data_IF_778609363443
#
_entry.id   IF_778609363443
#
_cell.length_a   1.000
_cell.length_b   1.000
_cell.length_c   1.000
_cell.angle_alpha   90.00
_cell.angle_beta   90.00
_cell.angle_gamma   90.00
#
_symmetry.space_group_name_H-M   'P 1'
#
loop_
_entity.id
_entity.type
_entity.pdbx_description
1 polymer ?
#
# COMPACT_ATOMS: atom_id res chain seq x y z
N UNK A 1 6.59 -9.17 11.12
CA UNK A 1 7.03 -10.42 11.45
C UNK A 1 5.85 -10.78 12.17
N UNK A 2 5.83 -10.65 13.40
CA UNK A 2 4.81 -10.91 14.27
C UNK A 2 3.23 -11.37 13.72
N UNK A 3 2.66 -10.51 12.77
CA UNK A 3 1.16 -10.75 12.34
C UNK A 3 1.22 -11.72 11.47
N UNK A 4 2.65 -11.79 10.62
CA UNK A 4 2.14 -12.72 9.72
C UNK A 4 2.37 -14.18 9.88
N UNK A 5 3.49 -14.59 11.31
CA UNK A 5 3.79 -15.49 12.36
C UNK A 5 1.85 -16.16 12.54
N UNK A 6 1.30 -15.18 13.22
CA UNK A 6 -0.15 -15.02 13.81
C UNK A 6 -0.96 -15.45 13.11
N UNK A 7 -0.87 -15.10 11.64
CA UNK A 7 -1.75 -15.59 10.49
C UNK A 7 -1.48 -16.54 9.95
N UNK A 8 -0.38 -17.29 10.31
CA UNK A 8 0.48 -18.52 9.95
C UNK A 8 0.95 -18.51 8.06
N UNK A 9 1.40 -17.19 7.75
CA UNK A 9 1.43 -16.98 6.17
C UNK A 9 3.08 -17.06 5.90
N UNK A 10 4.32 -17.41 6.98
CA UNK A 10 5.69 -18.15 6.42
C UNK A 10 5.26 -18.87 6.37
N UNK A 11 4.21 -20.29 6.55
CA UNK A 11 4.96 -21.72 5.56
C UNK A 11 4.31 -21.76 4.11
N UNK A 12 3.63 -21.06 3.86
CA UNK A 12 2.91 -20.67 2.36
C UNK A 12 4.15 -20.27 1.47
N UNK A 13 5.30 -20.65 0.80
CA UNK A 13 6.25 -20.29 -0.04
C UNK A 13 6.18 -19.94 -1.68
N UNK A 14 6.02 -18.49 -1.94
CA UNK A 14 6.42 -17.91 -3.09
C UNK A 14 6.34 -16.46 -2.50
N UNK A 15 5.07 -15.95 -1.61
CA UNK A 15 4.99 -14.84 -0.83
C UNK A 15 5.79 -14.27 0.38
N UNK A 16 6.60 -15.15 0.70
CA UNK A 16 6.93 -14.94 2.27
C UNK A 16 7.81 -13.93 2.62
N UNK A 17 8.22 -12.74 1.72
CA UNK A 17 8.47 -12.02 1.90
C UNK A 17 7.79 -10.92 2.15
N UNK A 18 6.68 -10.61 1.09
CA UNK A 18 5.90 -9.88 0.78
C UNK A 18 5.08 -9.97 2.20
N UNK A 19 4.62 -10.94 2.66
CA UNK A 19 3.89 -10.80 3.98
C UNK A 19 5.06 -10.51 5.04
N UNK A 20 6.36 -11.13 5.03
CA UNK A 20 7.04 -10.47 6.30
C UNK A 20 7.60 -8.73 6.35
N UNK A 21 7.57 -8.37 5.28
CA UNK A 21 7.68 -7.04 5.10
C UNK A 21 6.95 -6.42 5.65
N UNK A 22 5.50 -6.94 5.03
CA UNK A 22 4.42 -5.89 5.45
C UNK A 22 4.06 -5.97 6.66
N UNK A 23 4.16 -7.47 7.16
CA UNK A 23 3.56 -7.54 8.48
C UNK A 23 5.01 -6.54 9.40
N UNK A 24 5.84 -6.69 9.30
CA UNK A 24 7.24 -5.88 9.91
C UNK A 24 6.82 -4.20 10.18
N UNK A 25 6.51 -4.06 8.64
CA UNK A 25 6.02 -2.55 8.85
C UNK A 25 4.95 -1.88 9.25
N UNK A 26 3.97 -2.71 8.97
CA UNK A 26 2.38 -2.03 9.25
C UNK A 26 2.48 -2.59 10.85
N UNK A 27 2.85 -3.94 10.94
CA UNK A 27 2.19 -4.59 12.60
C UNK A 27 3.53 -3.62 13.59
N UNK A 28 4.22 -3.42 13.05
CA UNK A 28 5.34 -2.21 14.10
C UNK A 28 4.39 -0.58 13.93
N UNK A 29 3.67 -0.19 12.65
CA UNK A 29 2.99 1.28 12.69
C UNK A 29 2.09 0.97 13.68
N UNK A 30 1.02 0.11 14.01
CA UNK A 30 0.25 0.03 14.94
C UNK A 30 0.62 0.33 16.22
N UNK A 31 1.55 0.32 16.64
CA UNK A 31 1.98 0.72 18.26
C UNK A 31 2.89 2.22 17.95
N UNK A 32 2.21 2.67 16.79
CA UNK A 32 3.43 3.88 17.00
C UNK A 32 1.93 5.08 16.91
N UNK A 33 1.95 6.43 17.51
CA UNK A 33 1.15 7.27 17.36
C UNK A 33 0.55 7.23 16.28
N UNK A 34 -0.97 7.46 15.67
CA UNK A 34 -1.66 7.50 14.77
C UNK A 34 -1.10 8.81 13.57
N UNK A 35 -0.98 10.07 14.10
CA UNK A 35 -0.06 10.68 13.14
C UNK A 35 1.17 10.25 12.15
N UNK A 36 1.56 9.25 12.66
CA UNK A 36 2.86 8.49 11.89
C UNK A 36 1.92 7.44 10.93
N UNK A 37 1.02 7.18 11.06
CA UNK A 37 0.49 6.46 10.43
C UNK A 37 -0.51 7.54 9.07
N UNK A 38 -0.55 8.43 9.77
CA UNK A 38 -1.44 9.54 8.77
C UNK A 38 -0.07 9.72 7.84
N UNK A 39 0.99 10.34 8.53
CA UNK A 39 2.10 11.02 7.43
C UNK A 39 2.54 9.92 6.62
N UNK A 40 2.01 8.44 6.68
CA UNK A 40 2.33 7.86 5.56
C UNK A 40 0.91 7.52 4.52
N UNK A 41 -0.19 7.40 5.07
CA UNK A 41 -1.43 7.19 4.02
C UNK A 41 -1.51 8.36 3.20
N UNK A 42 -1.15 9.75 3.82
CA UNK A 42 -1.60 10.67 3.15
C UNK A 42 -1.35 10.94 1.50
N UNK A 43 0.23 10.64 1.84
CA UNK A 43 0.74 10.46 0.66
C UNK A 43 0.23 9.53 -0.76
N UNK A 44 -0.32 8.50 -0.38
CA UNK A 44 -1.23 7.31 -1.33
C UNK A 44 -2.17 8.73 -1.87
N UNK A 45 -1.70 7.90 -3.60
CA UNK A 45 -2.52 8.93 -4.51
C UNK A 45 -3.19 8.21 -5.81
N UNK A 46 -4.28 9.25 -6.39
CA UNK A 46 -4.45 8.73 -7.41
C UNK A 46 -4.60 9.43 -9.06
N UNK A 47 -4.78 8.73 -9.83
CA UNK A 47 -4.25 9.70 -11.30
C UNK A 47 -5.88 10.01 -11.59
N UNK A 48 -6.33 11.08 -12.05
CA UNK A 48 -7.48 11.56 -12.90
C UNK A 48 -6.66 11.39 -14.09
N UNK A 49 -7.12 10.68 -15.24
CA UNK A 49 -6.74 10.08 -16.88
C UNK A 49 -7.51 11.58 -17.13
N UNK A 50 -8.48 12.26 -17.24
CA UNK A 50 -9.04 13.30 -17.71
C UNK A 50 -8.32 14.42 -17.37
N UNK A 51 -7.87 15.16 -16.53
CA UNK A 51 -7.25 16.17 -16.22
C UNK A 51 -5.66 15.69 -15.93
N UNK A 52 -5.30 14.48 -16.50
CA UNK A 52 -3.66 14.13 -16.26
C UNK A 52 -3.04 14.69 -14.60
N UNK A 53 -3.63 14.33 -13.82
CA UNK A 53 -3.36 15.17 -12.36
C UNK A 53 -3.25 14.31 -11.31
N UNK A 54 -2.45 14.10 -10.57
CA UNK A 54 -2.70 13.35 -8.93
C UNK A 54 -3.54 13.79 -8.14
N UNK A 55 -4.43 13.11 -7.01
CA UNK A 55 -5.07 13.79 -5.79
C UNK A 55 -4.30 12.91 -5.14
N UNK A 56 -4.00 13.26 -3.93
CA UNK A 56 -3.34 12.49 -2.45
C UNK A 56 -5.23 12.48 -1.42
N UNK A 57 -4.48 11.19 -1.00
CA UNK A 57 -5.87 10.40 -0.03
C UNK A 57 -5.85 11.64 1.36
N UNK A 58 -4.20 12.77 1.52
CA UNK A 58 -4.74 13.75 2.82
C UNK A 58 -5.71 14.66 2.10
N UNK A 59 -6.26 14.99 0.94
CA UNK A 59 -7.71 16.26 0.60
C UNK A 59 -8.77 14.97 1.18
N UNK A 60 -9.03 14.20 1.30
CA UNK A 60 -9.59 13.21 1.56
C UNK A 60 -9.62 12.82 3.21
N UNK A 61 -8.88 12.32 3.81
CA UNK A 61 -8.57 11.04 4.58
C UNK A 61 -9.29 12.33 6.39
N UNK A 62 -10.42 11.84 6.75
CA UNK A 62 -10.82 12.95 7.61
C UNK A 62 -10.51 11.80 9.33
N UNK A 63 -9.83 10.55 9.45
CA UNK A 63 -10.00 9.62 10.35
C UNK A 63 -9.24 9.50 11.21
N UNK A 64 -7.87 9.93 10.91
CA UNK A 64 -7.14 9.55 12.18
C UNK A 64 -6.73 10.12 13.30
N UNK A 65 -7.71 11.29 13.63
CA UNK A 65 -7.99 11.70 15.40
C UNK A 65 -8.58 10.92 16.32
N UNK A 66 -9.27 10.19 15.56
CA UNK A 66 -10.23 9.41 16.58
C UNK A 66 -9.32 7.98 17.21
N UNK A 67 -9.25 7.97 18.97
CA UNK A 67 -8.81 7.15 19.64
C UNK A 67 -9.14 5.60 19.17
N UNK A 68 -10.15 4.98 18.13
CA UNK A 68 -10.67 3.79 17.73
C UNK A 68 -10.42 3.70 16.32
N UNK A 69 -9.31 3.36 16.20
CA UNK A 69 -8.88 2.64 14.78
C UNK A 69 -8.53 1.33 15.19
N UNK A 70 -9.23 0.15 14.40
CA UNK A 70 -9.15 -1.17 14.73
C UNK A 70 -8.04 -1.64 13.35
N UNK A 71 -7.03 -2.48 13.29
CA UNK A 71 -6.21 -3.09 12.46
C UNK A 71 -6.27 -4.60 12.76
N UNK A 72 -6.73 -4.89 11.27
CA UNK A 72 -7.19 -6.13 11.28
C UNK A 72 -6.01 -7.22 9.57
N UNK A 73 -5.06 -7.36 10.15
CA UNK A 73 -4.37 -8.30 9.18
C UNK A 73 -5.14 -9.64 8.63
N UNK A 74 -5.07 -9.84 6.96
CA UNK A 74 -4.74 -10.78 6.24
C UNK A 74 -6.76 -11.50 6.58
N UNK A 75 -7.82 -10.40 7.10
CA UNK A 75 -9.29 -10.52 7.08
C UNK A 75 -9.86 -11.52 5.72
N UNK A 76 -10.09 -12.42 5.99
CA UNK A 76 -10.84 -13.28 5.20
C UNK A 76 -12.05 -12.55 4.67
N UNK A 77 -12.23 -12.04 3.53
CA UNK A 77 -13.92 -10.97 3.16
C UNK A 77 -14.62 -12.63 2.27
N UNK A 78 -15.76 -12.54 2.43
CA UNK A 78 -16.69 -13.24 1.26
C UNK A 78 -17.63 -12.73 1.70
N UNK A 79 -18.34 -11.34 1.41
CA UNK A 79 -19.43 -11.07 1.44
C UNK A 79 -20.74 -11.13 0.44
N UNK A 80 -22.13 -10.89 0.61
CA UNK A 80 -23.02 -11.05 -0.48
C UNK A 80 -22.80 -10.66 -2.07
N UNK A 81 -22.74 -11.89 -2.65
CA UNK A 81 -22.58 -11.54 -4.26
C UNK A 81 -21.09 -11.81 -4.61
N UNK A 82 -20.27 -11.50 -3.46
CA UNK A 82 -18.59 -11.28 -3.93
C UNK A 82 -17.81 -12.68 -4.06
N UNK A 83 -16.31 -12.73 -4.26
CA UNK A 83 -15.55 -13.60 -4.63
C UNK A 83 -14.60 -13.50 -3.33
N UNK A 84 -14.56 -14.43 -3.35
CA UNK A 84 -13.58 -14.66 -1.68
C UNK A 84 -12.16 -13.76 -2.06
N UNK A 85 -11.97 -13.21 -0.76
CA UNK A 85 -10.68 -12.18 -1.00
C UNK A 85 -9.87 -12.07 0.63
N UNK A 86 -8.79 -12.06 0.55
CA UNK A 86 -8.02 -11.43 1.59
C UNK A 86 -7.03 -10.05 1.78
N UNK A 87 -7.52 -9.32 1.93
CA UNK A 87 -6.26 -8.35 1.60
C UNK A 87 -5.14 -7.93 2.75
N UNK A 88 -4.39 -7.54 2.60
CA UNK A 88 -3.09 -7.47 4.07
C UNK A 88 -3.72 -7.18 4.97
N UNK A 89 -4.03 -5.46 4.82
CA UNK A 89 -4.93 -4.98 6.40
C UNK A 89 -5.84 -4.30 5.77
N UNK A 90 -6.90 -3.95 6.58
CA UNK A 90 -8.17 -3.44 6.71
C UNK A 90 -7.59 -2.46 8.04
N UNK A 91 -7.81 -1.15 8.49
CA UNK A 91 -7.40 -0.18 9.02
C UNK A 91 -9.10 0.37 9.17
N UNK A 92 -10.20 0.29 10.10
CA UNK A 92 -11.50 0.46 10.57
C UNK A 92 -10.96 1.53 11.51
N UNK A 93 -12.21 2.37 11.05
CA UNK A 93 -12.63 3.57 11.95
C UNK A 93 -13.93 4.16 12.18
N UNK A 94 -14.49 5.37 12.90
CA UNK A 94 -16.02 5.61 13.51
C UNK A 94 -15.84 5.61 11.48
N UNK A 95 -16.04 6.78 10.71
CA UNK A 95 -16.60 7.07 9.55
C UNK A 95 -15.59 6.74 8.40
N UNK A 96 -14.59 5.87 8.81
CA UNK A 96 -13.88 5.54 7.37
C UNK A 96 -13.31 4.00 7.45
N UNK A 97 -12.68 3.32 6.11
CA UNK A 97 -12.00 2.19 6.05
C UNK A 97 -11.18 2.06 5.24
N UNK A 98 -9.64 2.11 5.51
CA UNK A 98 -8.81 2.01 4.93
C UNK A 98 -8.30 0.34 4.47
N UNK A 99 -8.30 0.14 2.93
CA UNK A 99 -7.60 -1.30 3.04
C UNK A 99 -6.65 -1.32 1.99
N UNK A 100 -5.46 -1.84 2.60
CA UNK A 100 -4.06 -1.98 1.69
C UNK A 100 -3.86 -3.81 1.23
N UNK A 101 -3.68 -3.11 0.12
CA UNK A 101 -3.12 -4.28 -0.74
C UNK A 101 -1.45 -3.93 -0.93
N UNK A 102 -0.63 -5.14 -0.55
CA UNK A 102 0.79 -4.97 -0.75
C UNK A 102 1.42 -5.74 -1.95
N UNK A 103 2.48 -5.25 -2.61
CA UNK A 103 3.13 -5.97 -3.62
C UNK A 103 4.69 -5.53 -3.79
N UNK A 104 5.59 -6.50 -3.47
CA UNK A 104 6.95 -5.85 -3.42
C UNK A 104 8.10 -6.35 -4.51
N UNK A 105 7.48 -8.01 -5.28
CA UNK A 105 8.04 -8.59 -5.94
C UNK A 105 7.10 -9.00 -7.48
N UNK A 106 6.27 -9.41 -6.20
CA UNK A 106 5.00 -10.12 -7.80
C UNK A 106 3.96 -9.12 -7.90
N UNK A 107 2.68 -9.12 -8.95
CA UNK A 107 2.06 -8.85 -9.26
C UNK A 107 0.74 -9.32 -8.67
N UNK A 108 -0.40 -8.38 -9.31
CA UNK A 108 -1.73 -8.99 -8.68
C UNK A 108 -2.03 -10.54 -8.87
N UNK A 109 -2.32 -10.86 -7.46
CA UNK A 109 -2.55 -12.34 -7.32
C UNK A 109 -3.56 -13.22 -8.21
N UNK A 110 -4.78 -12.42 -8.62
CA UNK A 110 -5.80 -12.54 -9.31
C UNK A 110 -5.90 -11.44 -10.78
N UNK A 111 -6.38 -11.88 -12.03
CA UNK A 111 -6.57 -11.23 -12.84
C UNK A 111 -8.30 -11.24 -13.20
N UNK A 112 -8.50 -10.08 -14.22
CA UNK A 112 -10.35 -10.63 -14.72
C UNK A 112 -10.58 -11.61 -15.17
N UNK A 113 -11.65 -12.27 -15.26
CA UNK A 113 -12.36 -13.26 -15.63
C UNK A 113 -13.48 -12.57 -16.50
N UNK A 114 -14.25 -14.13 -16.72
CA UNK A 114 -15.52 -13.91 -17.70
C UNK A 114 -16.79 -13.95 -16.45
N UNK A 115 -16.53 -14.13 -14.94
CA UNK A 115 -17.58 -14.32 -14.17
C UNK A 115 -18.45 -12.63 -13.95
N UNK A 116 -19.75 -12.93 -13.73
CA UNK A 116 -20.73 -11.97 -13.08
C UNK A 116 -20.02 -10.88 -12.48
N UNK A 117 -18.85 -11.45 -11.39
CA UNK A 117 -18.34 -11.01 -9.98
C UNK A 117 -17.05 -10.28 -10.68
N UNK A 118 -16.50 -9.10 -10.08
CA UNK A 118 -14.90 -9.02 -9.76
C UNK A 118 -14.47 -10.07 -9.37
N UNK A 119 -13.45 -10.35 -10.64
CA UNK A 119 -12.30 -11.45 -9.68
C UNK A 119 -10.56 -10.44 -9.79
N UNK A 120 -10.31 -9.93 -10.76
CA UNK A 120 -9.30 -8.82 -10.62
C UNK A 120 -9.15 -8.98 -8.94
N UNK A 121 -8.07 -8.74 -8.18
CA UNK A 121 -7.58 -8.91 -7.32
C UNK A 121 -8.15 -7.72 -6.55
N UNK A 122 -7.95 -6.28 -7.33
CA UNK A 122 -7.96 -4.84 -6.38
C UNK A 122 -9.68 -4.87 -6.35
N UNK A 123 -9.92 -5.13 -7.69
CA UNK A 123 -11.64 -5.16 -7.93
C UNK A 123 -12.11 -5.93 -7.10
N UNK A 124 -12.02 -6.79 -6.42
CA UNK A 124 -12.63 -7.89 -5.72
C UNK A 124 -12.60 -7.76 -4.20
N UNK A 125 -11.39 -6.92 -3.81
CA UNK A 125 -11.65 -6.70 -2.34
C UNK A 125 -12.01 -5.22 -2.53
N UNK A 126 -12.20 -4.21 -3.15
CA UNK A 126 -13.03 -3.31 -3.34
C UNK A 126 -14.45 -3.87 -3.27
N UNK A 127 -15.02 -4.52 -3.67
CA UNK A 127 -16.25 -4.98 -4.21
C UNK A 127 -16.62 -5.92 -2.39
N UNK A 128 -16.04 -6.37 -1.97
CA UNK A 128 -16.36 -6.54 -0.56
C UNK A 128 -16.22 -6.05 0.01
N UNK A 129 -15.49 -4.64 0.22
CA UNK A 129 -15.26 -3.99 0.70
C UNK A 129 -16.54 -2.75 0.80
N UNK A 130 -17.41 -2.85 -0.32
CA UNK A 130 -18.28 -2.04 -0.57
C UNK A 130 -19.52 -2.55 0.30
N UNK A 131 -20.09 -3.61 0.61
CA UNK A 131 -20.33 -4.45 1.81
C UNK A 131 -20.14 -4.33 2.81
N UNK A 132 -19.19 -4.08 3.37
CA UNK A 132 -18.04 -4.10 4.82
C UNK A 132 -18.82 -3.31 5.49
N UNK A 133 -19.39 -3.31 6.56
CA UNK A 133 -20.14 -2.47 7.32
C UNK A 133 -20.44 -1.16 7.56
N UNK A 134 -21.65 -1.06 7.11
CA UNK A 134 -22.07 0.05 6.72
C UNK A 134 -21.67 1.43 6.07
N UNK A 135 -22.39 2.70 6.09
CA UNK A 135 -22.04 3.76 4.97
C UNK A 135 -20.40 4.37 5.20
N UNK A 136 -19.42 3.81 5.65
CA UNK A 136 -18.34 4.68 6.01
C UNK A 136 -17.83 4.63 4.35
N UNK A 137 -16.56 5.81 5.08
CA UNK A 137 -16.02 6.32 3.47
C UNK A 137 -14.66 5.07 3.39
N UNK A 138 -14.70 4.49 1.58
CA UNK A 138 -13.95 3.35 1.64
C UNK A 138 -12.54 4.21 1.07
N UNK A 139 -11.56 3.33 1.36
CA UNK A 139 -9.94 3.67 0.65
C UNK A 139 -9.59 2.66 0.56
N UNK A 140 -9.18 2.09 -0.87
CA UNK A 140 -8.45 1.04 -0.98
C UNK A 140 -7.41 1.80 -1.31
N UNK A 141 -5.57 0.86 -1.16
CA UNK A 141 -4.84 1.49 -1.00
C UNK A 141 -3.63 0.39 -1.73
N UNK A 142 -3.37 0.31 -3.29
CA UNK A 142 -2.52 -0.45 -3.64
C UNK A 142 -0.96 -0.12 -3.43
N UNK A 143 -0.32 -0.43 -2.30
CA UNK A 143 1.22 -0.23 -1.83
C UNK A 143 2.14 -1.09 -2.71
N UNK A 144 3.00 -0.63 -3.78
CA UNK A 144 3.89 -1.25 -4.49
C UNK A 144 5.54 -1.28 -4.51
N UNK A 145 6.55 -1.48 -4.70
CA UNK A 145 7.67 -1.01 -4.89
C UNK A 145 7.92 -0.56 -6.20
N UNK A 146 7.13 -0.24 -7.20
CA UNK A 146 7.23 0.41 -8.55
C UNK A 146 7.38 1.57 -8.53
N UNK A 147 8.72 1.91 -9.55
CA UNK A 147 8.93 3.62 -9.26
C UNK A 147 8.02 4.31 -9.98
N UNK A 148 7.25 4.06 -10.84
CA UNK A 148 6.24 4.76 -11.67
C UNK A 148 4.87 3.95 -11.46
N UNK A 149 3.71 5.27 -11.36
CA UNK A 149 2.59 4.58 -11.41
C UNK A 149 1.95 3.44 -11.65
N UNK A 150 1.48 2.38 -11.22
CA UNK A 150 0.99 1.08 -11.98
C UNK A 150 -0.29 1.26 -12.75
N UNK A 151 -0.63 2.42 -14.14
CA UNK A 151 -1.32 2.51 -14.68
C UNK A 151 -2.58 1.28 -15.31
N UNK A 152 -1.30 0.68 -15.52
CA UNK A 152 -2.00 -0.93 -16.24
C UNK A 152 -2.90 -1.90 -15.45
N UNK A 153 -2.24 -1.93 -14.19
CA UNK A 153 -2.82 -2.83 -13.14
C UNK A 153 -3.73 -1.76 -12.18
N UNK A 154 -4.02 -0.99 -12.25
CA UNK A 154 -4.99 -0.19 -11.07
C UNK A 154 -5.85 -0.09 -12.82
N UNK A 155 -5.41 0.27 -14.06
CA UNK A 155 -6.71 0.55 -14.81
C UNK A 155 -7.60 -0.80 -15.52
N UNK A 156 -6.90 -1.61 -15.01
CA UNK A 156 -7.71 -3.09 -15.48
C UNK A 156 -8.53 -3.75 -14.32
N UNK A 157 -8.30 -2.83 -12.81
CA UNK A 157 -9.33 -3.29 -12.11
C UNK A 157 -10.11 -2.33 -11.77
N UNK A 158 -10.22 -0.86 -12.32
CA UNK A 158 -11.31 0.18 -12.46
C UNK A 158 -12.18 -0.64 -13.69
N UNK A 159 -11.85 -0.85 -14.80
CA UNK A 159 -12.22 -0.91 -15.75
C UNK A 159 -13.37 -2.83 -15.48
N UNK A 160 -12.58 -3.60 -14.90
CA UNK A 160 -13.25 -4.78 -14.54
C UNK A 160 -14.84 -4.72 -13.55
N UNK A 161 -14.56 -3.23 -12.45
CA UNK A 161 -15.08 -3.37 -11.47
C UNK A 161 -16.18 -2.97 -11.70
N UNK A 162 -15.91 -1.24 -13.03
CA UNK A 162 -16.85 -0.51 -13.59
C UNK A 162 -17.60 -1.18 -14.49
N UNK A 163 -17.53 -2.44 -15.87
CA UNK A 163 -18.27 -3.09 -16.04
C UNK A 163 -19.50 -3.86 -15.76
N UNK A 164 -18.55 -4.48 -14.35
CA UNK A 164 -19.61 -5.55 -13.58
C UNK A 164 -20.75 -4.96 -12.43
N UNK A 165 -20.08 -3.64 -11.53
CA UNK A 165 -21.18 -3.48 -11.02
C UNK A 165 -21.77 -2.13 -11.96
N UNK A 166 -21.13 -1.45 -12.31
CA UNK A 166 -21.78 -0.35 -12.78
C UNK A 166 -21.88 0.98 -12.31
N UNK A 167 -20.48 1.11 -11.08
CA UNK A 167 -20.49 2.09 -10.10
C UNK A 167 -18.83 2.22 -10.34
N UNK A 168 -18.93 3.39 -10.17
CA UNK A 168 -17.17 4.42 -10.21
C UNK A 168 -16.60 3.26 -8.69
N UNK A 169 -14.90 3.26 -8.98
CA UNK A 169 -14.37 3.29 -8.29
C UNK A 169 -12.87 4.15 -7.93
N UNK A 170 -12.22 4.25 -6.75
CA UNK A 170 -11.25 5.14 -6.91
C UNK A 170 -10.05 3.91 -5.99
N UNK A 171 -9.20 3.93 -6.18
CA UNK A 171 -8.07 3.40 -6.21
C UNK A 171 -6.87 4.06 -5.93
N UNK A 172 -5.88 3.83 -4.86
CA UNK A 172 -5.27 5.06 -4.63
C UNK A 172 -3.63 3.75 -4.28
N UNK A 173 -2.99 4.88 -5.01
CA UNK A 173 -1.46 4.20 -4.94
C UNK A 173 -0.21 4.77 -3.84
N UNK A 174 0.12 3.97 -3.25
CA UNK A 174 1.25 3.97 -2.38
C UNK A 174 2.58 3.38 -2.69
N UNK A 175 3.65 4.17 -2.89
CA UNK A 175 5.12 3.46 -2.66
C UNK A 175 5.40 3.25 -1.79
N UNK A 176 6.45 2.24 -1.49
CA UNK A 176 7.17 1.59 -0.21
C UNK A 176 8.06 2.71 -0.04
N UNK A 177 8.99 3.37 -0.60
CA UNK A 177 9.80 4.69 -0.43
C UNK A 177 9.12 5.77 -0.04
N UNK A 178 8.08 5.75 -0.61
CA UNK A 178 7.18 7.13 0.18
C UNK A 178 6.63 6.87 1.86
N UNK A 179 6.37 5.39 2.36
CA UNK A 179 6.87 5.17 3.77
C UNK A 179 8.17 5.34 4.46
N UNK A 180 8.84 4.88 3.76
CA UNK A 180 10.52 4.88 4.49
C UNK A 180 10.90 6.38 4.08
N UNK A 181 10.59 7.31 3.70
CA UNK A 181 10.87 8.88 3.72
C UNK A 181 10.25 10.09 4.57
N UNK A 182 8.67 9.06 4.66
CA UNK A 182 8.24 9.83 5.93
C UNK A 182 8.72 9.12 7.38
N UNK A 183 9.16 8.02 7.53
CA UNK A 183 9.39 7.70 9.24
C UNK A 183 10.76 7.80 9.04
N UNK A 184 11.63 8.46 7.83
CA UNK A 184 13.01 8.55 8.22
C UNK A 184 13.30 10.12 8.86
N UNK A 185 12.41 11.21 8.26
CA UNK A 185 12.33 12.80 9.19
C UNK A 185 11.79 12.37 10.10
N UNK A 186 11.62 11.46 11.40
CA UNK A 186 11.30 11.10 12.67
C UNK A 186 11.92 10.24 13.29
N UNK A 187 12.59 9.28 12.94
CA UNK A 187 13.65 8.44 13.03
C UNK A 187 14.51 8.44 14.27
N UNK A 188 14.91 9.92 14.57
CA UNK A 188 15.56 10.15 15.69
C UNK A 188 14.97 10.19 17.11
N UNK A 189 13.16 9.90 16.99
CA UNK A 189 12.79 10.32 17.89
C UNK A 189 12.23 9.10 18.49
N UNK A 190 12.09 7.77 17.87
CA UNK A 190 11.74 6.41 18.62
C UNK A 190 12.49 5.34 17.63
N UNK A 191 13.25 4.79 18.43
CA UNK A 191 13.12 2.97 18.53
C UNK A 191 12.33 2.10 17.40
N UNK A 192 11.50 1.94 17.54
CA UNK A 192 10.56 1.39 16.37
C UNK A 192 10.58 2.08 15.13
N UNK A 193 10.61 3.28 14.84
CA UNK A 193 10.88 3.84 13.80
C UNK A 193 11.84 3.52 12.84
N UNK A 194 13.63 3.40 14.04
CA UNK A 194 14.58 3.18 13.15
C UNK A 194 14.42 1.88 13.12
N UNK A 195 13.85 0.86 13.44
CA UNK A 195 14.13 -0.37 13.48
C UNK A 195 12.89 -1.28 12.11
N UNK A 196 11.70 -0.30 11.85
CA UNK A 196 11.24 -0.13 10.51
C UNK A 196 12.00 0.42 9.37
N UNK A 197 12.94 1.33 9.54
CA UNK A 197 13.58 2.02 8.80
C UNK A 197 14.59 0.93 7.94
N UNK A 198 15.06 0.73 8.92
CA UNK A 198 16.23 -1.02 8.72
C UNK A 198 16.05 -2.06 8.07
N UNK A 199 14.61 -2.17 8.41
CA UNK A 199 13.86 -3.42 7.58
C UNK A 199 13.34 -2.91 6.21
N UNK A 200 13.14 -1.41 5.71
CA UNK A 200 12.81 -1.07 4.75
C UNK A 200 14.21 -0.95 3.91
N UNK A 201 15.30 -0.14 4.37
CA UNK A 201 16.76 -0.58 4.06
C UNK A 201 17.57 -1.95 3.32
N UNK A 202 17.32 -2.71 4.21
CA UNK A 202 17.27 -4.24 4.13
C UNK A 202 16.75 -4.79 3.28
N UNK A 203 15.62 -4.31 2.42
CA UNK A 203 14.57 -4.81 1.42
C UNK A 203 14.85 -4.05 -0.31
N UNK A 204 15.75 -2.99 0.33
CA UNK A 204 16.05 -1.77 -1.14
C UNK A 204 14.74 -0.87 -1.29
N UNK A 205 13.99 -1.00 -0.01
CA UNK A 205 12.26 0.20 -0.08
C UNK A 205 12.71 1.71 -0.13
N UNK A 206 14.28 1.45 0.14
CA UNK A 206 14.45 3.29 0.10
C UNK A 206 14.97 4.04 -0.34
N UNK A 207 14.97 3.57 -2.09
CA UNK A 207 15.54 4.34 -3.27
C UNK A 207 16.58 5.65 -3.45
N UNK A 208 17.36 5.23 -3.52
CA UNK A 208 18.35 6.73 -3.82
C UNK A 208 18.97 7.19 -2.28
N UNK A 209 18.29 7.03 -1.50
CA UNK A 209 19.31 7.35 -0.15
C UNK A 209 20.59 7.01 -0.09
N UNK A 210 21.41 6.12 -0.56
CA UNK A 210 22.78 5.43 -0.75
C UNK A 210 23.67 6.49 -1.87
N UNK A 211 22.97 6.95 -2.69
CA UNK A 211 23.78 8.20 -3.40
C UNK A 211 24.14 9.37 -2.66
N UNK A 212 25.27 9.15 -2.02
CA UNK A 212 25.99 10.03 -1.28
C UNK A 212 27.12 10.52 -2.35
N UNK A 213 26.07 12.00 -2.92
CA UNK A 213 27.06 12.57 -4.25
C UNK A 213 28.83 12.82 -2.52
N UNK A 214 29.88 12.21 -3.27
CA UNK A 214 30.83 12.66 -2.37
C UNK A 214 30.86 13.87 -2.59
N UNK A 215 30.99 14.83 -1.80
CA UNK A 215 31.08 16.72 -1.97
C UNK A 215 33.01 16.82 -2.10
N UNK A 216 33.46 15.53 -1.35
CA UNK A 216 35.05 15.62 -0.54
C UNK A 216 35.92 14.62 -2.00
N UNK A 217 35.67 14.59 -2.97
CA UNK A 217 36.41 14.13 -3.69
C UNK A 217 36.31 14.88 -5.32
N UNK A 218 37.19 15.15 -5.79
CA UNK A 218 38.05 15.93 -6.81
C UNK A 218 37.66 14.84 -8.15
N UNK A 219 36.28 15.17 -8.47
CA UNK A 219 35.78 14.00 -9.61
C UNK A 219 36.89 14.39 -10.67
N UNK A 220 37.76 13.59 -11.11
CA UNK A 220 38.82 13.32 -11.93
C UNK A 220 37.59 13.22 -13.25
N UNK A 221 37.45 14.48 -14.43
CA UNK A 221 37.15 14.55 -15.78
C UNK A 221 37.06 13.40 -16.29
N UNK A 222 35.62 12.47 -16.48
CA UNK A 222 35.93 11.38 -17.39
C UNK A 222 36.12 11.48 -18.50
N UNK A 223 37.41 11.29 -19.15
CA UNK A 223 37.43 11.66 -20.72
C UNK A 223 36.82 10.86 -21.35
N UNK A 224 35.89 10.87 -22.30
CA UNK A 224 34.80 10.09 -22.98
C UNK A 224 35.67 9.65 -24.82
N UNK A 225 36.69 9.09 -24.33
CA UNK A 225 37.18 8.21 -25.52
C UNK A 225 35.88 7.56 -26.44
N UNK A 226 34.90 8.37 -27.50
CA UNK A 226 34.36 7.94 -28.27
C UNK A 226 34.60 9.19 -29.26
N UNK A 227 35.62 8.73 -30.50
CA UNK A 227 36.00 9.56 -31.63
C UNK A 227 35.67 8.58 -32.63
#
# INVERSE_FOLDING_TARGET
MIEAILNKKIRQNKRYWEDVIFSSVFGMLKYLNKGILYDVLKNAKTLNEKENKFYYLKDQLNFIDSDNINYEFWKHLQLKDCKRCEPDLIIEGPNSIVCIEAKYKSGKSSKKDNSNVPNDQLAKEYDNLSYYKGKKQLYLIYLTSSLRYPIEDIKESIDEYNNKRKLPITIYWLNWNKIYCQLDKCRHNKRIIDDICLVLEYFYLDYFTHFKISSDKEYKRIDWRFR
#
